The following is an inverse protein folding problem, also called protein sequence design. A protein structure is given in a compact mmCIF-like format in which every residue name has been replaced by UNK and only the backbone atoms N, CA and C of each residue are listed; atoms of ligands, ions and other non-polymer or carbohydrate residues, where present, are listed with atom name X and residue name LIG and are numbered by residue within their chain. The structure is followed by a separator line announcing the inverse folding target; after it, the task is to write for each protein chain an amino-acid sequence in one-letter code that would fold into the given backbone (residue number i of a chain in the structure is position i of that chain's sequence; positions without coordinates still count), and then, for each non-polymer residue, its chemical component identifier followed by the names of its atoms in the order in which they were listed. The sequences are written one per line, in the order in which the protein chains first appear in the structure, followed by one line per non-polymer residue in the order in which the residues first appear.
data_IF_024315951393
#
_entry.id   IF_024315951393
#
_cell.length_a   1.000
_cell.length_b   1.000
_cell.length_c   1.000
_cell.angle_alpha   90.00
_cell.angle_beta   90.00
_cell.angle_gamma   90.00
#
_symmetry.space_group_name_H-M   'P 1'
#
loop_
_entity.id
_entity.type
_entity.pdbx_description
1 polymer ?
#
# COMPACT_ATOMS: atom_id res chain seq x y z
N UNK A 1 -27.79 -42.98 -53.87
CA UNK A 1 -28.64 -42.45 -52.47
C UNK A 1 -27.68 -41.64 -51.60
N UNK A 2 -28.08 -40.19 -51.88
CA UNK A 2 -27.24 -38.95 -51.05
C UNK A 2 -28.14 -38.68 -49.70
N UNK A 3 -27.63 -39.18 -48.30
CA UNK A 3 -28.04 -39.15 -47.48
C UNK A 3 -28.46 -37.76 -47.14
N UNK A 4 -29.37 -37.17 -47.45
CA UNK A 4 -30.03 -35.82 -46.94
C UNK A 4 -30.00 -35.30 -45.55
N UNK A 5 -29.10 -35.69 -44.81
CA UNK A 5 -29.40 -35.00 -43.54
C UNK A 5 -29.71 -33.73 -43.81
N UNK A 6 -31.11 -33.38 -42.97
CA UNK A 6 -31.40 -31.88 -42.59
C UNK A 6 -30.57 -31.13 -42.07
N UNK A 7 -29.68 -29.63 -41.88
CA UNK A 7 -28.92 -29.03 -41.34
C UNK A 7 -29.64 -28.76 -40.11
N UNK A 8 -28.74 -29.38 -38.98
CA UNK A 8 -29.28 -28.94 -37.37
C UNK A 8 -29.66 -27.92 -37.07
N UNK A 9 -31.24 -28.30 -37.06
CA UNK A 9 -32.08 -26.72 -36.36
C UNK A 9 -31.47 -26.00 -35.22
N UNK A 10 -30.60 -26.48 -34.74
CA UNK A 10 -30.02 -25.75 -33.54
C UNK A 10 -28.22 -25.60 -33.42
N UNK A 11 -28.15 -25.09 -34.72
CA UNK A 11 -26.82 -25.14 -34.96
C UNK A 11 -26.68 -23.39 -34.12
N UNK A 12 -26.17 -23.01 -33.09
CA UNK A 12 -25.99 -21.61 -32.52
C UNK A 12 -25.13 -20.65 -33.97
N UNK A 13 -26.21 -20.08 -34.28
CA UNK A 13 -26.10 -18.73 -35.40
C UNK A 13 -24.96 -17.99 -35.06
N UNK A 14 -23.20 -17.62 -35.39
CA UNK A 14 -22.10 -17.08 -35.09
C UNK A 14 -22.64 -16.02 -34.61
N UNK A 15 -23.30 -15.22 -35.03
CA UNK A 15 -23.67 -14.07 -34.61
C UNK A 15 -24.16 -13.82 -33.10
N UNK A 16 -24.84 -14.42 -32.57
CA UNK A 16 -25.24 -14.63 -31.16
C UNK A 16 -24.33 -15.14 -30.20
N UNK A 17 -23.20 -15.64 -30.89
CA UNK A 17 -22.35 -16.34 -29.71
C UNK A 17 -20.67 -14.92 -29.67
N UNK A 18 -20.91 -14.28 -30.47
CA UNK A 18 -20.02 -13.05 -29.91
C UNK A 18 -20.55 -12.11 -28.96
N UNK A 19 -22.32 -11.72 -28.94
CA UNK A 19 -23.14 -11.04 -27.97
C UNK A 19 -22.65 -11.61 -26.65
N UNK A 20 -22.77 -12.99 -26.91
CA UNK A 20 -22.34 -14.05 -25.46
C UNK A 20 -21.18 -13.51 -24.93
N UNK A 21 -20.15 -13.44 -25.63
CA UNK A 21 -19.12 -12.91 -25.05
C UNK A 21 -18.66 -11.90 -24.82
N UNK A 22 -19.62 -11.01 -25.19
CA UNK A 22 -19.39 -9.81 -24.78
C UNK A 22 -20.00 -9.38 -23.28
N UNK A 23 -21.27 -9.92 -23.33
CA UNK A 23 -21.98 -9.87 -22.07
C UNK A 23 -21.24 -10.67 -21.01
N UNK A 24 -20.68 -11.98 -21.18
CA UNK A 24 -19.76 -13.00 -20.10
C UNK A 24 -18.19 -11.97 -19.83
N UNK A 25 -18.16 -11.50 -20.76
CA UNK A 25 -16.71 -10.41 -20.66
C UNK A 25 -16.84 -9.01 -19.87
N UNK A 26 -18.09 -8.18 -20.28
CA UNK A 26 -18.56 -6.80 -19.44
C UNK A 26 -19.20 -7.65 -17.72
N UNK A 27 -19.57 -8.50 -17.50
CA UNK A 27 -20.16 -8.97 -16.25
C UNK A 27 -18.76 -9.61 -15.53
N UNK A 28 -17.44 -9.89 -16.20
CA UNK A 28 -16.43 -10.06 -15.63
C UNK A 28 -15.56 -8.87 -15.43
N UNK A 29 -15.68 -8.03 -16.40
CA UNK A 29 -15.29 -6.64 -15.67
C UNK A 29 -15.46 -5.91 -14.31
N UNK A 30 -16.94 -5.40 -14.92
CA UNK A 30 -18.00 -4.85 -13.57
C UNK A 30 -17.75 -5.45 -12.11
N UNK A 31 -17.49 -6.94 -12.22
CA UNK A 31 -17.78 -7.75 -11.36
C UNK A 31 -16.07 -7.85 -10.54
N UNK A 32 -15.21 -7.98 -11.27
CA UNK A 32 -13.50 -7.16 -10.43
C UNK A 32 -13.56 -6.13 -10.16
N UNK A 33 -14.11 -5.06 -11.01
CA UNK A 33 -13.87 -3.60 -10.75
C UNK A 33 -14.47 -3.25 -9.65
N UNK A 34 -16.29 -3.91 -9.09
CA UNK A 34 -16.63 -3.51 -8.03
C UNK A 34 -16.06 -4.23 -6.70
N UNK A 35 -15.37 -5.56 -7.12
CA UNK A 35 -14.76 -6.21 -6.07
C UNK A 35 -13.24 -5.08 -5.75
N UNK A 36 -12.85 -5.02 -7.04
CA UNK A 36 -11.20 -4.22 -6.15
C UNK A 36 -11.77 -2.80 -5.58
N UNK A 37 -13.11 -1.97 -6.23
CA UNK A 37 -13.58 -0.62 -5.27
C UNK A 37 -14.03 -0.98 -3.88
N UNK A 38 -14.39 -2.17 -3.57
CA UNK A 38 -14.99 -2.76 -2.53
C UNK A 38 -13.70 -2.76 -1.61
N UNK A 39 -12.38 -3.74 -2.19
CA UNK A 39 -10.88 -3.93 -1.07
C UNK A 39 -10.48 -2.54 -0.94
N UNK A 40 -10.46 -1.91 -2.19
CA UNK A 40 -9.99 -0.41 -1.80
C UNK A 40 -10.42 0.55 -0.81
N UNK A 41 -11.86 0.78 -0.92
CA UNK A 41 -12.29 2.02 0.13
C UNK A 41 -13.03 0.92 1.40
N UNK A 42 -12.75 -0.46 1.11
CA UNK A 42 -13.10 -0.75 2.93
C UNK A 42 -12.07 -0.78 3.57
N UNK A 43 -11.38 0.26 4.12
CA UNK A 43 -10.45 0.28 5.00
C UNK A 43 -11.15 -0.44 5.93
N UNK A 44 -10.51 -1.63 6.79
CA UNK A 44 -10.92 -1.81 7.94
C UNK A 44 -11.17 -0.93 8.77
N UNK A 45 -11.98 -1.15 9.59
CA UNK A 45 -11.80 0.10 11.20
C UNK A 45 -10.94 -0.30 11.90
N UNK A 46 -10.02 1.19 11.60
CA UNK A 46 -9.36 1.23 12.25
C UNK A 46 -10.22 1.72 13.98
N UNK A 47 -10.27 0.46 14.71
CA UNK A 47 -10.40 0.80 16.07
C UNK A 47 -9.61 1.07 16.66
N UNK A 48 -9.32 2.32 16.43
CA UNK A 48 -8.86 3.18 17.73
C UNK A 48 -9.55 2.91 18.34
N UNK A 49 -9.01 2.18 19.33
CA UNK A 49 -8.95 2.03 20.78
C UNK A 49 -9.01 3.11 21.36
N UNK A 50 -10.13 4.44 21.42
CA UNK A 50 -9.91 5.11 21.96
C UNK A 50 -10.12 4.53 23.49
N UNK A 51 -9.59 4.39 24.37
CA UNK A 51 -8.51 4.17 25.41
C UNK A 51 -9.50 5.09 26.10
N UNK A 52 -10.79 5.68 26.48
CA UNK A 52 -11.37 6.52 27.37
C UNK A 52 -10.37 5.86 29.06
N UNK A 53 -9.69 6.70 29.03
CA UNK A 53 -8.44 6.94 30.21
C UNK A 53 -10.08 7.23 31.08
N UNK A 54 -10.15 6.83 31.81
CA UNK A 54 -11.65 7.29 33.02
C UNK A 54 -10.04 8.50 34.10
N UNK A 55 -10.71 9.74 33.97
CA UNK A 55 -10.35 10.78 34.36
C UNK A 55 -10.45 11.11 35.82
N UNK A 56 -10.48 9.76 36.66
CA UNK A 56 -11.14 10.12 37.48
C UNK A 56 -9.86 9.26 38.65
N UNK A 57 -8.86 8.90 37.90
CA UNK A 57 -7.77 7.94 38.41
C UNK A 57 -6.58 9.26 38.28
N UNK A 58 -6.31 9.93 37.19
CA UNK A 58 -5.05 10.65 37.12
C UNK A 58 -4.89 12.17 37.73
N UNK A 59 -4.71 11.57 39.06
CA UNK A 59 -3.66 12.17 39.84
C UNK A 59 -2.48 11.48 39.79
N UNK A 60 -1.44 11.72 39.12
CA UNK A 60 -0.18 11.38 38.73
C UNK A 60 -0.14 10.02 38.14
N UNK A 61 -0.27 10.29 36.64
CA UNK A 61 0.86 9.50 35.95
C UNK A 61 0.80 9.67 34.87
N UNK A 62 1.60 10.97 34.48
CA UNK A 62 1.97 11.24 33.11
C UNK A 62 3.15 10.10 32.89
N UNK A 63 2.46 9.12 31.84
CA UNK A 63 3.42 8.20 31.05
C UNK A 63 3.72 9.36 30.68
N UNK A 64 4.61 10.22 30.75
CA UNK A 64 6.08 10.68 29.73
C UNK A 64 6.42 9.71 28.86
N UNK A 65 6.65 9.52 27.62
CA UNK A 65 8.06 8.74 27.19
C UNK A 65 9.14 8.69 28.22
N UNK A 66 9.57 7.44 28.12
CA UNK A 66 10.50 7.29 29.00
C UNK A 66 11.86 8.16 28.55
N UNK A 67 12.59 8.63 29.21
CA UNK A 67 12.97 9.88 29.24
C UNK A 67 14.55 8.66 28.26
N UNK A 68 14.78 9.59 27.42
CA UNK A 68 15.99 8.83 26.93
C UNK A 68 17.15 9.22 27.84
N UNK A 69 18.16 8.02 27.87
CA UNK A 69 19.11 7.27 28.24
C UNK A 69 20.49 8.96 28.53
N UNK A 70 20.40 9.60 29.12
CA UNK A 70 21.50 10.85 29.65
C UNK A 70 22.35 10.40 28.26
N UNK A 71 22.60 11.02 27.15
CA UNK A 71 23.48 10.74 26.10
C UNK A 71 25.10 10.93 26.80
N UNK A 72 25.78 9.94 26.67
CA UNK A 72 27.64 9.94 27.31
C UNK A 72 27.79 11.44 26.21
N UNK A 73 28.95 12.08 27.63
CA UNK A 73 29.54 12.90 27.32
C UNK A 73 30.53 12.84 25.69
N UNK A 74 30.45 13.38 24.96
CA UNK A 74 30.96 13.33 23.52
C UNK A 74 32.42 14.08 24.16
N UNK A 75 33.57 13.17 24.17
CA UNK A 75 34.74 13.99 24.41
C UNK A 75 35.37 14.60 22.75
N UNK A 76 35.01 15.87 23.15
CA UNK A 76 35.08 16.79 21.85
C UNK A 76 36.71 16.73 21.36
N UNK A 77 36.89 15.94 21.02
CA UNK A 77 38.63 15.37 20.46
C UNK A 77 38.82 16.69 19.62
N UNK A 78 39.85 17.75 19.71
CA UNK A 78 40.12 18.93 18.96
C UNK A 78 41.15 18.27 17.94
N UNK A 79 40.50 18.35 16.53
CA UNK A 79 41.47 17.41 16.03
C UNK A 79 42.91 18.74 16.18
N UNK A 80 44.03 17.70 15.48
CA UNK A 80 45.03 18.34 15.63
C UNK A 80 45.76 19.76 14.62
N UNK A 81 46.31 20.70 15.60
CA UNK A 81 46.64 21.44 14.31
C UNK A 81 47.32 21.71 13.76
N UNK A 82 47.35 21.37 12.59
CA UNK A 82 47.92 21.33 11.15
C UNK A 82 48.46 22.86 10.62
N UNK A 83 49.63 22.92 11.14
CA UNK A 83 50.75 23.90 10.29
C UNK A 83 51.01 23.89 9.15
N UNK A 84 50.60 24.19 8.30
CA UNK A 84 50.80 24.28 6.61
C UNK A 84 51.75 25.55 6.66
N UNK A 85 53.04 25.00 6.33
CA UNK A 85 54.10 25.46 6.05
C UNK A 85 53.46 26.37 4.74
N UNK A 86 53.74 28.24 4.32
CA UNK A 86 53.51 28.75 3.38
C UNK A 86 53.88 28.06 2.28
N UNK A 87 53.22 28.27 0.75
CA UNK A 87 53.77 27.49 -0.56
C UNK A 87 55.13 28.26 -0.70
N UNK A 88 56.24 27.83 -0.87
CA UNK A 88 57.59 28.66 -1.75
C UNK A 88 56.87 28.12 -3.05
N UNK A 89 56.62 29.57 -3.51
CA UNK A 89 56.94 29.62 -5.13
C UNK A 89 58.03 29.93 -5.66
N UNK A 90 58.85 29.29 -6.04
CA UNK A 90 59.88 29.06 -6.91
C UNK A 90 59.83 29.95 -8.04
N UNK A 91 60.53 31.11 -8.59
CA UNK A 91 60.35 31.58 -9.93
C UNK A 91 61.24 31.25 -10.20
#
# INVERSE_FOLDING_TARGET
MLLRSSPPANMPKMRRSWRAKLVVLGVLATGYGAFMWHMMHSKPPVIMERVLIPVDVVKEKKQAEPPAPPAPPIPLIQPPHVDLPPPVIHR
#
